data_IF_966576157312
#
_entry.id   IF_966576157312
#
_cell.length_a   1.000
_cell.length_b   1.000
_cell.length_c   1.000
_cell.angle_alpha   90.00
_cell.angle_beta   90.00
_cell.angle_gamma   90.00
#
_symmetry.space_group_name_H-M   'P 1'
#
loop_
_entity.id
_entity.type
_entity.pdbx_description
1 polymer ?
#
# COMPACT_ATOMS: atom_id res chain seq x y z
N UNK A 1 27.99 -34.79 28.48
CA UNK A 1 27.97 -34.04 28.69
C UNK A 1 27.48 -33.37 28.10
N UNK A 2 27.37 -33.75 28.34
CA UNK A 2 26.60 -33.19 27.66
C UNK A 2 25.96 -32.26 27.55
N UNK A 3 25.95 -32.38 27.58
CA UNK A 3 25.33 -31.96 27.66
C UNK A 3 24.46 -31.13 26.83
N UNK A 4 24.88 -31.40 27.35
CA UNK A 4 23.89 -30.71 26.81
C UNK A 4 23.55 -29.92 26.27
N UNK A 5 23.51 -30.48 25.97
CA UNK A 5 22.89 -29.61 26.32
C UNK A 5 21.96 -29.32 25.27
N UNK A 6 22.25 -29.33 25.63
CA UNK A 6 21.29 -28.84 25.46
C UNK A 6 20.65 -28.25 24.87
N UNK A 7 21.18 -28.57 24.78
CA UNK A 7 20.39 -27.65 25.01
C UNK A 7 20.29 -27.00 24.63
N UNK A 8 20.00 -27.26 24.35
CA UNK A 8 20.03 -26.58 24.20
C UNK A 8 19.39 -26.06 23.93
N UNK A 9 18.89 -26.50 24.00
CA UNK A 9 18.24 -25.76 23.07
C UNK A 9 17.76 -25.13 22.61
N UNK A 10 18.28 -25.66 22.74
CA UNK A 10 17.39 -25.45 22.78
C UNK A 10 17.40 -24.69 22.20
N UNK A 11 17.42 -25.02 22.16
CA UNK A 11 16.32 -24.24 22.22
C UNK A 11 15.65 -23.45 21.42
N UNK A 12 16.05 -23.64 21.82
CA UNK A 12 15.91 -22.40 21.51
C UNK A 12 15.41 -22.00 20.85
N UNK A 13 15.15 -22.89 20.85
CA UNK A 13 15.53 -21.67 20.37
C UNK A 13 14.56 -21.78 19.79
N UNK A 14 14.36 -21.29 19.57
CA UNK A 14 13.94 -21.29 19.41
C UNK A 14 13.11 -20.27 19.05
N UNK A 15 12.96 -20.93 19.24
CA UNK A 15 12.19 -20.38 19.35
C UNK A 15 11.59 -19.48 18.97
N UNK A 16 12.12 -19.03 19.68
CA UNK A 16 11.56 -17.70 19.84
C UNK A 16 11.70 -17.42 18.30
N UNK A 17 11.93 -17.58 17.42
CA UNK A 17 12.28 -17.18 16.09
C UNK A 17 10.73 -17.26 15.51
N UNK A 18 10.06 -17.98 16.26
CA UNK A 18 8.80 -18.63 15.21
C UNK A 18 8.12 -17.18 15.13
N UNK A 19 7.79 -17.17 16.25
CA UNK A 19 6.18 -16.22 16.78
C UNK A 19 7.07 -14.54 16.49
N UNK A 20 7.74 -14.58 15.65
CA UNK A 20 8.48 -13.22 15.40
C UNK A 20 8.18 -12.74 14.16
N UNK A 21 8.29 -14.23 13.19
CA UNK A 21 8.22 -13.78 11.86
C UNK A 21 6.59 -13.67 11.44
N UNK A 22 5.15 -13.89 12.28
CA UNK A 22 3.84 -13.61 12.08
C UNK A 22 3.75 -12.08 12.54
N UNK A 23 3.97 -11.32 13.76
CA UNK A 23 4.15 -9.98 13.56
C UNK A 23 4.98 -9.13 12.51
N UNK A 24 5.89 -9.67 12.27
CA UNK A 24 6.70 -8.55 10.76
C UNK A 24 6.00 -8.86 9.75
N UNK A 25 5.89 -10.19 9.44
CA UNK A 25 5.17 -9.84 8.40
C UNK A 25 3.73 -9.31 8.46
N UNK A 26 3.47 -9.07 9.19
CA UNK A 26 1.66 -8.26 9.50
C UNK A 26 1.86 -6.42 9.25
N UNK A 27 3.23 -6.65 9.68
CA UNK A 27 3.82 -4.92 9.92
C UNK A 27 3.79 -4.38 8.36
N UNK A 28 4.95 -5.33 7.41
CA UNK A 28 5.25 -5.24 6.13
C UNK A 28 4.32 -5.29 5.11
N UNK A 29 3.20 -6.22 5.48
CA UNK A 29 1.50 -5.69 4.57
C UNK A 29 1.15 -4.54 4.75
N UNK A 30 1.03 -3.79 6.17
CA UNK A 30 0.59 -2.69 6.72
C UNK A 30 1.16 -1.26 5.91
N UNK A 31 2.48 -1.62 5.86
CA UNK A 31 3.19 -0.52 5.81
C UNK A 31 3.10 -0.62 4.03
N UNK A 32 2.75 -1.38 3.51
CA UNK A 32 2.42 -1.59 1.71
C UNK A 32 1.07 -1.09 1.62
N UNK A 33 0.62 -0.93 2.17
CA UNK A 33 -0.50 -0.57 2.16
C UNK A 33 -1.58 0.61 2.96
N UNK A 34 -2.79 1.33 2.32
CA UNK A 34 -2.98 2.79 2.73
C UNK A 34 -3.76 2.11 4.34
N UNK A 35 -3.86 3.21 4.83
CA UNK A 35 -4.63 3.15 5.89
C UNK A 35 -5.68 3.51 6.04
N UNK A 36 -6.76 3.78 6.58
CA UNK A 36 -8.61 3.93 6.75
C UNK A 36 -8.98 2.65 5.90
N UNK A 37 -10.56 3.20 5.98
CA UNK A 37 -11.32 2.32 4.81
C UNK A 37 -11.22 2.89 3.61
N UNK A 38 -11.19 2.25 2.50
CA UNK A 38 -11.56 2.28 1.18
C UNK A 38 -13.10 2.89 1.25
N UNK A 39 -12.81 3.81 0.36
CA UNK A 39 -13.85 4.71 -0.15
C UNK A 39 -14.50 4.74 -0.95
N UNK A 40 -13.59 4.41 -2.54
CA UNK A 40 -13.46 4.43 -3.55
C UNK A 40 -12.50 3.57 -4.60
N UNK A 41 -13.11 2.95 -5.32
CA UNK A 41 -12.61 1.92 -6.50
C UNK A 41 -12.69 2.76 -7.63
N UNK A 42 -11.74 2.53 -8.70
CA UNK A 42 -11.92 3.23 -9.94
C UNK A 42 -11.43 1.97 -10.85
N UNK A 43 -12.31 1.36 -11.70
CA UNK A 43 -11.47 0.66 -12.68
C UNK A 43 -11.20 1.26 -13.34
N UNK A 44 -10.05 -0.02 -14.75
CA UNK A 44 -9.52 0.67 -15.78
C UNK A 44 -9.42 -0.91 -16.53
N UNK A 45 -9.01 -1.05 -17.66
CA UNK A 45 -8.29 -2.19 -18.26
C UNK A 45 -7.21 -2.98 -17.54
N UNK A 46 -6.55 -2.18 -16.95
CA UNK A 46 -5.36 -3.04 -16.95
C UNK A 46 -5.33 -2.67 -15.29
N UNK A 47 -6.17 -2.18 -14.71
CA UNK A 47 -5.62 -1.92 -12.90
C UNK A 47 -6.87 -1.22 -12.20
N UNK A 48 -7.01 -0.99 -11.01
CA UNK A 48 -7.72 -0.60 -10.28
C UNK A 48 -7.23 0.76 -9.21
N UNK A 49 -7.77 2.15 -9.33
CA UNK A 49 -7.07 2.71 -8.23
C UNK A 49 -8.01 3.35 -7.24
N UNK A 50 -7.46 2.85 -6.17
CA UNK A 50 -8.37 2.61 -4.81
C UNK A 50 -8.06 3.62 -4.24
N UNK A 51 -8.80 4.18 -3.10
CA UNK A 51 -9.01 5.65 -2.56
C UNK A 51 -9.22 5.46 -0.92
N UNK A 52 -8.54 5.34 0.09
CA UNK A 52 -8.71 5.01 1.53
C UNK A 52 -8.64 6.55 2.08
N UNK A 53 -9.41 6.36 3.34
CA UNK A 53 -9.98 7.45 4.03
C UNK A 53 -9.60 7.48 5.72
N UNK A 54 -8.88 7.94 6.19
CA UNK A 54 -8.64 8.12 7.71
C UNK A 54 -9.29 9.50 8.22
N UNK A 55 -8.91 10.08 9.26
CA UNK A 55 -9.75 11.41 9.96
C UNK A 55 -9.17 12.12 9.17
N UNK A 56 -7.31 12.25 9.35
CA UNK A 56 -6.99 13.60 8.68
C UNK A 56 -5.90 13.32 7.30
N UNK A 57 -6.58 11.99 6.81
CA UNK A 57 -5.40 11.40 5.43
C UNK A 57 -6.14 10.73 4.59
N UNK A 58 -5.49 10.75 3.59
CA UNK A 58 -6.34 10.04 2.22
C UNK A 58 -5.32 9.53 1.48
N UNK A 59 -5.39 8.13 1.17
CA UNK A 59 -4.26 7.61 0.56
C UNK A 59 -4.28 6.82 -0.69
N UNK A 60 -3.97 7.16 -1.59
CA UNK A 60 -3.78 6.49 -2.72
C UNK A 60 -3.02 4.90 -3.57
N UNK A 61 -3.83 4.17 -4.00
CA UNK A 61 -2.74 2.73 -4.36
C UNK A 61 -3.42 2.46 -5.78
N UNK A 62 -2.75 2.31 -6.82
CA UNK A 62 -3.09 1.77 -7.99
C UNK A 62 -2.87 0.32 -8.06
N UNK A 63 -3.74 -0.85 -8.00
CA UNK A 63 -3.33 -1.96 -8.70
C UNK A 63 -3.30 -2.60 -9.35
N UNK A 64 -2.46 -3.61 -10.52
CA UNK A 64 -2.21 -4.22 -11.64
C UNK A 64 -2.93 -5.38 -11.45
N UNK A 65 -3.98 -5.60 -11.91
CA UNK A 65 -4.70 -6.72 -12.63
C UNK A 65 -4.08 -7.57 -13.26
N UNK A 66 -2.63 -7.56 -13.51
CA UNK A 66 -1.95 -8.88 -13.71
C UNK A 66 -0.59 -8.78 -13.01
N UNK A 67 -0.45 -9.10 -11.71
CA UNK A 67 0.31 -9.12 -11.07
C UNK A 67 1.67 -10.01 -11.44
N UNK A 68 2.71 -9.60 -10.99
CA UNK A 68 3.79 -10.71 -11.54
C UNK A 68 4.49 -9.92 -12.64
N UNK A 69 3.52 -9.12 -13.47
CA UNK A 69 4.18 -8.71 -14.98
C UNK A 69 4.38 -7.10 -14.28
N UNK A 70 5.89 -7.43 -15.00
CA UNK A 70 6.15 -5.46 -14.47
C UNK A 70 5.76 -4.75 -15.43
N UNK A 71 5.39 -3.85 -14.88
CA UNK A 71 4.73 -2.73 -15.80
C UNK A 71 4.78 -1.35 -15.28
N UNK A 72 5.21 -0.27 -15.75
CA UNK A 72 4.81 1.35 -15.65
C UNK A 72 3.50 1.33 -15.27
N UNK A 73 4.04 2.34 -13.87
CA UNK A 73 2.71 2.03 -12.84
C UNK A 73 2.85 3.71 -12.44
N UNK A 74 1.65 4.17 -11.66
CA UNK A 74 1.56 5.50 -11.22
C UNK A 74 0.57 5.80 -10.80
N UNK A 75 1.00 6.65 -9.41
CA UNK A 75 0.06 6.91 -8.64
C UNK A 75 -0.29 8.27 -8.14
N UNK A 76 -0.78 8.71 -8.19
CA UNK A 76 -1.03 10.84 -7.63
C UNK A 76 -1.89 10.46 -6.67
N UNK A 77 -2.02 11.52 -5.86
CA UNK A 77 -3.37 11.88 -4.67
C UNK A 77 -2.86 13.18 -4.05
N UNK A 78 -4.26 14.38 -4.40
CA UNK A 78 -4.23 15.53 -4.05
C UNK A 78 -4.85 16.15 -3.44
N UNK A 79 -4.50 17.07 -2.44
CA UNK A 79 -5.68 17.83 -1.51
C UNK A 79 -5.73 18.75 -1.98
N UNK A 80 -6.84 19.37 -2.20
CA UNK A 80 -7.10 20.89 -2.64
C UNK A 80 -6.47 21.97 -1.74
N UNK A 81 -5.44 22.28 -2.33
CA UNK A 81 -4.46 23.45 -2.18
C UNK A 81 -3.45 23.44 -1.33
N UNK A 82 -3.13 21.96 -1.88
CA UNK A 82 -1.75 21.15 -1.36
C UNK A 82 -0.93 20.50 -2.96
N UNK A 83 -0.08 20.16 -2.06
CA UNK A 83 0.69 19.46 -3.32
C UNK A 83 0.71 17.76 -3.40
N UNK A 84 0.85 17.79 -4.56
CA UNK A 84 0.01 15.97 -5.00
C UNK A 84 1.38 15.14 -4.23
N UNK A 85 1.21 14.41 -3.99
CA UNK A 85 2.16 12.75 -3.52
C UNK A 85 1.90 12.02 -4.30
N UNK A 86 2.90 11.42 -5.25
CA UNK A 86 2.80 10.84 -6.29
C UNK A 86 4.20 9.38 -6.30
N UNK A 87 3.98 8.47 -7.27
CA UNK A 87 4.75 7.14 -7.22
C UNK A 87 4.39 6.66 -8.49
N UNK A 88 5.60 6.43 -9.04
CA UNK A 88 5.84 6.05 -10.65
C UNK A 88 7.13 5.35 -10.26
N UNK A 89 6.80 4.15 -11.43
CA UNK A 89 8.05 3.25 -11.64
C UNK A 89 7.50 1.94 -12.47
N UNK A 90 8.42 1.17 -12.25
CA UNK A 90 8.17 -0.14 -13.37
C UNK A 90 7.57 -1.17 -11.97
N UNK A 91 6.72 -1.52 -12.00
CA UNK A 91 6.27 -2.92 -10.80
C UNK A 91 5.37 -3.88 -10.94
N UNK A 92 5.87 -4.45 -10.33
CA UNK A 92 4.57 -5.99 -10.47
C UNK A 92 3.37 -6.12 -10.11
N UNK A 93 3.13 -5.50 -8.87
CA UNK A 93 1.78 -5.40 -8.05
C UNK A 93 1.53 -3.90 -8.33
N UNK A 94 1.87 -3.36 -7.47
CA UNK A 94 1.06 -2.07 -7.29
C UNK A 94 2.30 -0.63 -7.38
N UNK A 95 1.14 0.75 -7.66
CA UNK A 95 2.42 1.90 -7.26
C UNK A 95 1.76 2.26 -6.08
N UNK A 96 2.52 3.08 -5.40
CA UNK A 96 2.05 3.35 -3.62
C UNK A 96 2.15 2.52 -2.80
N UNK A 97 1.59 2.70 -1.73
CA UNK A 97 0.53 3.52 -1.35
C UNK A 97 1.03 5.30 -1.27
N UNK A 98 0.29 5.78 -1.52
CA UNK A 98 0.62 7.51 -1.23
C UNK A 98 -0.34 8.33 -0.80
N UNK A 99 0.40 9.17 0.21
CA UNK A 99 -0.71 9.75 1.03
C UNK A 99 -0.81 10.90 1.75
N UNK A 100 -1.79 11.75 1.69
CA UNK A 100 -1.74 13.53 1.88
C UNK A 100 -2.89 13.47 3.15
N UNK A 101 -2.44 14.92 3.56
CA UNK A 101 -3.10 15.38 4.98
C UNK A 101 -4.36 15.93 4.39
N UNK A 102 -5.64 15.44 4.65
CA UNK A 102 -7.07 15.79 3.79
C UNK A 102 -8.38 16.24 4.95
N UNK A 103 -7.49 16.41 6.23
CA UNK A 103 -8.74 16.80 7.09
C UNK A 103 -9.62 18.08 6.47
N UNK A 104 -10.68 17.80 5.88
CA UNK A 104 -11.74 18.76 5.50
C UNK A 104 -11.40 19.61 4.18
N UNK A 105 -10.77 18.93 2.98
CA UNK A 105 -10.25 19.20 2.14
C UNK A 105 -10.73 18.17 1.15
N UNK A 106 -11.49 18.27 -0.14
CA UNK A 106 -11.21 17.23 -1.06
C UNK A 106 -10.26 17.00 -1.69
N UNK A 107 -10.01 15.63 -2.07
CA UNK A 107 -9.10 14.90 -2.72
C UNK A 107 -9.06 14.83 -3.95
N UNK A 108 -8.12 14.48 -4.93
CA UNK A 108 -8.22 14.38 -6.25
C UNK A 108 -7.15 12.92 -6.62
N UNK A 109 -7.52 11.65 -7.31
CA UNK A 109 -6.21 11.03 -7.09
C UNK A 109 -6.29 10.25 -8.97
N UNK A 110 -5.05 9.84 -9.37
CA UNK A 110 -4.94 9.62 -10.45
C UNK A 110 -4.12 8.38 -10.57
N UNK A 111 -4.61 6.81 -11.61
CA UNK A 111 -3.48 6.08 -11.22
C UNK A 111 -3.79 5.53 -12.91
N UNK A 112 -2.64 4.73 -13.50
CA UNK A 112 -2.15 3.82 -14.40
C UNK A 112 -1.12 3.09 -14.37
N UNK A 113 -2.06 2.19 -15.63
CA UNK A 113 -0.56 0.80 -15.46
C UNK A 113 -0.79 0.45 -16.97
N UNK A 114 0.65 0.82 -17.25
CA UNK A 114 0.79 1.49 -19.08
C UNK A 114 0.14 2.37 -19.59
N UNK A 115 -0.69 2.20 -20.29
CA UNK A 115 -1.34 2.72 -21.17
C UNK A 115 -2.77 2.92 -20.71
N UNK A 116 -3.07 2.58 -19.96
CA UNK A 116 -4.23 2.51 -19.19
C UNK A 116 -4.44 3.34 -17.83
N UNK A 117 -5.74 4.34 -17.47
CA UNK A 117 -5.74 5.39 -16.54
C UNK A 117 -7.06 5.37 -16.14
N UNK A 118 -6.83 5.73 -14.62
CA UNK A 118 -8.15 6.51 -14.45
C UNK A 118 -8.02 7.58 -13.06
N UNK A 119 -8.84 8.58 -12.83
CA UNK A 119 -9.23 9.27 -12.15
C UNK A 119 -10.50 9.45 -11.52
N UNK A 120 -10.39 10.43 -10.18
CA UNK A 120 -11.59 10.61 -9.64
C UNK A 120 -12.23 12.22 -9.71
N UNK A 121 -11.54 12.87 -10.17
CA UNK A 121 -11.83 14.03 -10.27
C UNK A 121 -12.12 14.87 -8.58
N UNK A 122 -12.77 15.80 -8.15
CA UNK A 122 -12.70 16.08 -6.47
C UNK A 122 -13.33 15.16 -5.91
N UNK A 123 -13.27 14.92 -4.50
CA UNK A 123 -14.08 13.72 -3.81
C UNK A 123 -13.62 13.92 -2.64
N UNK A 124 -14.63 13.61 -1.64
CA UNK A 124 -14.28 13.72 -0.19
C UNK A 124 -14.40 14.55 0.37
N UNK A 125 -15.38 15.84 -0.08
CA UNK A 125 -15.37 17.13 0.11
C UNK A 125 -15.99 17.48 1.32
#
# INVERSE_FOLDING_TARGET
MRKHLMYGLALLTAVAGLTLAGPGTERAEALGACSGRKVKTVGFATGELRIYKSRRYACAVTVSKRPGVRQVMQVTIQARGSRAAKDSGRFTHRAGPVTVYALNRCVRAHGSVGAEKASTGWILC
#
